data_IF_741342954835
#
_entry.id   IF_741342954835
#
_cell.length_a   1.000
_cell.length_b   1.000
_cell.length_c   1.000
_cell.angle_alpha   90.00
_cell.angle_beta   90.00
_cell.angle_gamma   90.00
#
_symmetry.space_group_name_H-M   'P 1'
#
loop_
_entity.id
_entity.type
_entity.pdbx_description
1 polymer ?
#
# COMPACT_ATOMS: atom_id res chain seq x y z
N UNK A 1 -59.11 -0.06 21.45
CA UNK A 1 -58.07 1.00 22.15
C UNK A 1 -56.71 -0.08 22.27
N UNK A 2 -56.03 0.45 21.36
CA UNK A 2 -54.79 -0.80 21.26
C UNK A 2 -53.88 -0.31 22.67
N UNK A 3 -53.45 -1.44 22.91
CA UNK A 3 -52.54 -1.04 24.37
C UNK A 3 -51.71 0.13 24.29
N UNK A 4 -51.03 1.22 25.21
CA UNK A 4 -49.40 1.78 24.49
C UNK A 4 -49.01 1.27 24.43
N UNK A 5 -48.37 0.00 25.09
CA UNK A 5 -47.08 -1.01 25.12
C UNK A 5 -46.88 -1.60 23.66
N UNK A 6 -47.97 -1.84 22.78
CA UNK A 6 -47.91 -2.44 21.28
C UNK A 6 -47.36 -1.51 20.70
N UNK A 7 -47.69 -0.05 20.64
CA UNK A 7 -46.73 1.21 20.10
C UNK A 7 -45.22 1.37 20.14
N UNK A 8 -44.91 1.13 21.48
CA UNK A 8 -43.28 1.67 21.94
C UNK A 8 -42.84 0.69 21.21
N UNK A 9 -43.26 -0.83 21.23
CA UNK A 9 -42.30 -2.10 20.95
C UNK A 9 -42.60 -2.17 19.61
N UNK A 10 -43.49 -1.35 18.99
CA UNK A 10 -43.52 -1.41 17.54
C UNK A 10 -41.69 -0.69 17.17
N UNK A 11 -42.22 0.72 17.86
CA UNK A 11 -41.24 1.68 17.78
C UNK A 11 -39.54 1.51 17.73
N UNK A 12 -39.36 0.63 19.44
CA UNK A 12 -37.77 0.04 19.17
C UNK A 12 -37.93 -0.70 18.69
N UNK A 13 -38.48 -1.84 17.96
CA UNK A 13 -38.33 -2.70 16.81
C UNK A 13 -37.92 -1.93 15.52
N UNK A 14 -38.66 -1.42 15.08
CA UNK A 14 -38.36 0.15 13.81
C UNK A 14 -36.46 0.81 13.95
N UNK A 15 -36.98 1.24 15.65
CA UNK A 15 -35.40 2.00 15.83
C UNK A 15 -34.23 0.69 15.54
N UNK A 16 -34.48 -0.22 16.22
CA UNK A 16 -33.21 -1.64 16.35
C UNK A 16 -32.68 -2.19 14.86
N UNK A 17 -34.05 -2.22 13.88
CA UNK A 17 -33.97 -2.50 12.55
C UNK A 17 -33.00 -1.44 11.58
N UNK A 18 -33.37 -0.29 11.80
CA UNK A 18 -32.82 0.69 11.16
C UNK A 18 -31.69 0.88 11.51
N UNK A 19 -31.11 1.01 13.03
CA UNK A 19 -29.75 0.84 13.87
C UNK A 19 -28.73 0.01 12.82
N UNK A 20 -29.39 -1.27 12.55
CA UNK A 20 -28.84 -2.44 12.37
C UNK A 20 -28.33 -2.15 10.81
N UNK A 21 -29.34 -2.00 10.18
CA UNK A 21 -29.51 -1.78 8.89
C UNK A 21 -27.97 -0.44 8.61
N UNK A 22 -28.24 0.50 9.22
CA UNK A 22 -27.32 1.21 8.86
C UNK A 22 -25.75 1.17 9.80
N UNK A 23 -25.68 0.53 10.55
CA UNK A 23 -24.41 -0.10 10.84
C UNK A 23 -23.97 -1.18 9.68
N UNK A 24 -24.59 -2.01 9.31
CA UNK A 24 -24.29 -3.15 8.18
C UNK A 24 -23.68 -2.30 7.11
N UNK A 25 -24.54 -1.49 6.48
CA UNK A 25 -24.44 -0.51 5.13
C UNK A 25 -22.79 0.07 5.41
N UNK A 26 -22.37 0.84 6.35
CA UNK A 26 -20.99 1.11 7.22
C UNK A 26 -20.03 0.44 7.11
N UNK A 27 -20.47 -1.25 7.40
CA UNK A 27 -19.04 -1.90 7.37
C UNK A 27 -19.21 -2.29 5.85
N UNK A 28 -20.34 -3.05 4.94
CA UNK A 28 -19.61 -3.09 3.90
C UNK A 28 -19.57 -2.27 3.15
N UNK A 29 -19.75 -0.36 3.47
CA UNK A 29 -19.14 0.13 2.20
C UNK A 29 -17.30 0.44 3.02
N UNK A 30 -17.04 0.34 4.24
CA UNK A 30 -15.46 0.26 4.99
C UNK A 30 -14.45 -0.67 4.27
N UNK A 31 -15.65 -2.05 4.57
CA UNK A 31 -14.88 -2.98 3.57
C UNK A 31 -14.70 -3.23 2.19
N UNK A 32 -15.27 -2.45 1.93
CA UNK A 32 -15.55 -2.26 0.11
C UNK A 32 -14.30 -1.00 -0.35
N UNK A 33 -14.59 0.24 0.62
CA UNK A 33 -13.95 0.88 0.63
C UNK A 33 -12.07 0.13 0.49
N UNK A 34 -11.59 -0.38 1.45
CA UNK A 34 -10.50 -0.70 2.10
C UNK A 34 -9.54 -2.16 1.15
N UNK A 35 -10.82 -2.72 0.57
CA UNK A 35 -10.50 -3.50 -0.91
C UNK A 35 -10.04 -3.32 -2.00
N UNK A 36 -10.75 -1.92 -2.13
CA UNK A 36 -10.44 -1.36 -3.64
C UNK A 36 -9.31 -0.95 -3.32
N UNK A 37 -8.94 0.15 -2.29
CA UNK A 37 -7.45 0.81 -1.65
C UNK A 37 -6.79 -0.31 -1.32
N UNK A 38 -6.50 -1.41 -1.34
CA UNK A 38 -5.23 -2.41 -1.46
C UNK A 38 -5.18 -3.27 -2.49
N UNK A 39 -6.31 -2.98 -3.74
CA UNK A 39 -6.11 -3.24 -5.05
C UNK A 39 -4.95 -2.32 -5.87
N UNK A 40 -3.83 -2.65 -5.97
CA UNK A 40 -3.02 -1.95 -6.60
C UNK A 40 -2.70 -2.11 -8.07
N UNK A 41 -2.17 -1.35 -8.47
CA UNK A 41 -1.40 -1.17 -10.01
C UNK A 41 -0.19 -2.60 -9.89
N UNK A 42 -1.06 -3.88 -10.18
CA UNK A 42 0.82 -4.64 -9.99
C UNK A 42 1.96 -4.12 -11.10
N UNK A 43 3.00 -4.69 -10.83
CA UNK A 43 4.48 -4.38 -11.12
C UNK A 43 4.61 -5.33 -12.67
N UNK A 44 4.95 -5.03 -13.39
CA UNK A 44 5.29 -5.80 -14.95
C UNK A 44 6.41 -6.58 -14.53
N UNK A 45 5.74 -7.72 -14.11
CA UNK A 45 6.65 -9.03 -14.02
C UNK A 45 7.70 -9.88 -15.14
N UNK A 46 7.80 -9.12 -15.78
CA UNK A 46 8.58 -9.28 -17.04
C UNK A 46 9.81 -8.35 -17.01
N UNK A 47 9.35 -7.30 -16.78
CA UNK A 47 10.51 -6.17 -15.88
C UNK A 47 11.04 -6.35 -15.02
N UNK A 48 10.03 -6.73 -13.99
CA UNK A 48 11.13 -7.17 -12.70
C UNK A 48 11.93 -8.14 -12.37
N UNK A 49 11.35 -9.42 -13.15
CA UNK A 49 12.47 -10.54 -13.53
C UNK A 49 13.62 -9.80 -14.26
N UNK A 50 13.70 -8.96 -14.97
CA UNK A 50 14.82 -8.59 -16.10
C UNK A 50 15.86 -7.33 -14.89
N UNK A 51 15.52 -6.77 -13.63
CA UNK A 51 15.99 -6.61 -13.13
C UNK A 51 16.61 -7.63 -12.09
N UNK A 52 16.00 -8.49 -11.43
CA UNK A 52 16.60 -9.35 -10.86
C UNK A 52 17.80 -10.71 -11.17
N UNK A 53 17.48 -10.60 -12.63
CA UNK A 53 18.57 -10.77 -13.70
C UNK A 53 19.66 -10.42 -14.12
N UNK A 54 19.57 -9.09 -13.49
CA UNK A 54 20.95 -7.71 -13.95
C UNK A 54 22.21 -8.10 -13.03
N UNK A 55 23.09 -8.55 -13.65
CA UNK A 55 24.42 -8.85 -13.18
C UNK A 55 25.30 -7.63 -12.69
N UNK A 56 24.70 -6.09 -12.92
CA UNK A 56 24.94 -4.65 -12.78
C UNK A 56 24.31 -4.44 -11.30
N UNK A 57 23.20 -4.91 -10.75
CA UNK A 57 22.78 -4.56 -9.32
C UNK A 57 22.48 -5.59 -8.55
N UNK A 58 22.48 -5.26 -7.10
CA UNK A 58 21.91 -6.46 -6.37
C UNK A 58 20.85 -6.20 -5.82
N UNK A 59 19.78 -6.31 -5.85
CA UNK A 59 18.61 -6.41 -5.16
C UNK A 59 18.50 -7.17 -3.54
N UNK A 60 18.21 -6.38 -2.38
CA UNK A 60 17.50 -7.11 -1.27
C UNK A 60 16.39 -6.33 -1.09
N UNK A 61 15.55 -7.53 -0.32
CA UNK A 61 13.95 -7.34 0.82
C UNK A 61 14.27 -6.70 1.45
N UNK A 62 13.84 -5.26 2.43
CA UNK A 62 13.88 -5.53 3.84
C UNK A 62 12.65 -5.87 4.68
N UNK A 63 12.49 -5.29 5.57
CA UNK A 63 11.18 -5.08 5.97
C UNK A 63 9.81 -4.46 5.31
N UNK A 64 10.05 -3.42 5.08
CA UNK A 64 9.30 -2.32 4.35
C UNK A 64 9.74 -1.38 3.65
N UNK A 65 11.06 -2.17 3.15
CA UNK A 65 12.10 -1.31 1.45
C UNK A 65 12.32 -2.55 0.88
N UNK A 66 12.43 -2.12 -0.38
CA UNK A 66 12.95 -2.51 -1.14
C UNK A 66 14.22 -1.71 -2.20
N UNK A 67 15.41 -2.55 -1.44
CA UNK A 67 16.78 -1.92 -2.17
C UNK A 67 17.68 -2.67 -3.33
N UNK A 68 18.09 -1.46 -4.31
CA UNK A 68 18.84 -2.32 -4.91
C UNK A 68 20.36 -1.28 -5.29
N UNK A 69 21.01 -2.21 -5.09
CA UNK A 69 22.33 -1.12 -5.39
C UNK A 69 23.47 -1.98 -6.55
N UNK A 70 24.49 -1.03 -6.62
CA UNK A 70 25.13 -1.43 -7.70
C UNK A 70 26.03 -2.59 -7.28
N UNK A 71 26.46 -3.81 -7.53
CA UNK A 71 27.02 -5.17 -7.33
C UNK A 71 28.67 -4.82 -7.51
N UNK A 72 28.99 -3.50 -7.83
CA UNK A 72 30.53 -3.21 -7.84
C UNK A 72 30.77 -2.78 -6.06
N UNK A 73 29.57 -2.74 -5.67
CA UNK A 73 29.87 -1.80 -4.03
C UNK A 73 30.14 -0.11 -4.33
N UNK A 74 30.34 0.12 -5.37
CA UNK A 74 30.22 1.83 -5.42
C UNK A 74 29.23 2.06 -5.47
N UNK A 75 28.68 2.85 -4.57
CA UNK A 75 27.58 4.07 -4.85
C UNK A 75 28.24 5.25 -4.35
N UNK A 76 27.60 6.68 -4.74
CA UNK A 76 27.89 7.65 -4.33
C UNK A 76 27.00 8.50 -3.95
N UNK A 77 25.65 8.30 -4.28
CA UNK A 77 24.68 9.08 -4.35
C UNK A 77 23.15 8.03 -3.63
N UNK A 78 22.01 8.21 -2.52
CA UNK A 78 21.38 7.84 -2.50
C UNK A 78 19.85 7.99 -3.01
N UNK A 79 19.03 6.78 -3.31
CA UNK A 79 17.96 7.95 -4.07
C UNK A 79 16.49 6.67 -3.13
N UNK A 80 15.77 7.56 -2.38
CA UNK A 80 14.61 7.40 -1.63
C UNK A 80 13.80 7.47 -2.00
N UNK A 81 12.50 6.70 -3.12
CA UNK A 81 11.54 6.54 -3.77
C UNK A 81 10.18 6.76 -2.86
N UNK A 82 9.56 7.22 -3.01
CA UNK A 82 8.46 7.03 -2.44
C UNK A 82 7.32 6.60 -3.67
N UNK A 83 7.32 5.05 -3.61
CA UNK A 83 5.94 4.71 -4.38
C UNK A 83 4.38 5.77 -4.70
N UNK A 84 4.20 6.08 -5.85
CA UNK A 84 2.59 6.81 -6.25
C UNK A 84 1.35 5.73 -5.65
N UNK A 85 0.91 6.67 -4.95
CA UNK A 85 -0.35 6.01 -4.58
C UNK A 85 -1.48 5.09 -5.39
N UNK A 86 -1.66 3.63 -4.62
CA UNK A 86 -1.94 2.67 -5.33
C UNK A 86 -1.00 2.05 -6.76
N UNK A 87 0.36 2.12 -6.50
CA UNK A 87 1.26 1.28 -7.04
C UNK A 87 1.94 0.83 -6.42
N UNK A 88 2.16 -0.72 -7.06
CA UNK A 88 3.21 -2.06 -6.44
C UNK A 88 4.69 -1.34 -6.57
N UNK A 89 4.76 -1.11 -5.50
CA UNK A 89 6.32 -0.70 -5.10
C UNK A 89 7.57 -1.72 -5.99
N UNK A 90 7.61 -2.57 -6.68
CA UNK A 90 8.30 -3.32 -7.42
C UNK A 90 8.41 -2.72 -8.88
N UNK A 91 7.05 -2.12 -9.12
CA UNK A 91 7.19 -1.18 -10.69
C UNK A 91 8.42 -0.25 -10.57
N UNK A 92 9.03 0.80 -9.76
CA UNK A 92 10.15 1.23 -9.70
C UNK A 92 11.36 0.91 -9.77
N UNK A 93 11.54 -0.43 -9.77
CA UNK A 93 13.03 -1.04 -9.80
C UNK A 93 13.30 -0.85 -11.14
N UNK A 94 12.23 -1.39 -12.39
CA UNK A 94 12.93 -1.53 -13.77
C UNK A 94 13.35 -0.08 -14.18
N UNK A 95 12.94 0.49 -14.11
CA UNK A 95 12.88 2.49 -14.66
C UNK A 95 14.24 2.64 -13.99
N UNK A 96 14.49 2.48 -12.74
CA UNK A 96 15.71 3.37 -12.01
C UNK A 96 17.04 1.82 -12.27
N UNK A 97 16.77 0.53 -12.83
CA UNK A 97 17.72 -0.12 -12.37
C UNK A 97 19.61 0.79 -13.46
N UNK A 98 19.28 1.29 -14.49
CA UNK A 98 20.34 2.09 -14.94
C UNK A 98 20.87 2.95 -14.32
N UNK A 99 20.16 3.74 -13.74
CA UNK A 99 21.03 4.75 -12.78
C UNK A 99 21.51 3.93 -11.01
N UNK A 100 21.39 3.05 -10.86
CA UNK A 100 21.38 1.93 -9.89
C UNK A 100 22.82 1.80 -10.38
N UNK A 101 22.97 1.04 -11.90
CA UNK A 101 23.94 0.16 -12.12
C UNK A 101 25.19 1.41 -11.89
N UNK A 102 24.84 2.41 -12.78
CA UNK A 102 25.79 3.98 -12.97
C UNK A 102 26.19 4.23 -11.51
N UNK A 103 25.77 4.13 -10.23
CA UNK A 103 26.46 4.01 -8.89
C UNK A 103 25.49 4.48 -7.89
N UNK A 104 24.63 4.49 -7.96
CA UNK A 104 23.31 5.20 -7.09
C UNK A 104 22.91 3.84 -6.32
N UNK A 105 22.68 4.58 -4.93
CA UNK A 105 21.66 2.89 -4.18
C UNK A 105 20.27 3.61 -4.07
N UNK A 106 19.35 2.69 -4.25
CA UNK A 106 17.63 2.65 -4.37
C UNK A 106 17.24 2.60 -2.97
N UNK A 107 16.29 2.89 -2.39
CA UNK A 107 15.59 2.49 -1.55
C UNK A 107 14.12 2.93 -1.83
N UNK A 108 13.40 2.00 -2.18
CA UNK A 108 11.94 1.68 -2.38
C UNK A 108 11.48 1.87 -1.28
N UNK A 109 10.34 2.68 -0.71
CA UNK A 109 9.60 2.70 0.40
C UNK A 109 8.56 1.52 0.45
N UNK A 110 7.91 0.44 0.78
CA UNK A 110 6.97 0.02 0.96
C UNK A 110 5.74 0.71 1.78
N UNK A 111 5.12 1.86 1.62
CA UNK A 111 4.37 2.33 2.75
C UNK A 111 3.26 1.67 2.75
N UNK A 112 2.38 2.23 3.68
CA UNK A 112 1.19 1.89 4.02
C UNK A 112 0.19 2.00 3.28
N UNK A 113 -0.29 0.46 2.80
CA UNK A 113 -1.34 1.09 1.80
C UNK A 113 -1.19 1.15 0.60
N UNK A 114 0.40 1.28 0.49
CA UNK A 114 1.32 1.54 -0.88
C UNK A 114 0.65 3.34 -1.03
N UNK A 115 0.62 3.77 -0.38
CA UNK A 115 0.57 5.84 -0.22
C UNK A 115 1.01 6.03 0.54
N UNK A 116 2.30 6.74 0.08
CA UNK A 116 3.68 7.75 0.44
C UNK A 116 2.57 9.08 0.96
N UNK A 117 1.22 9.52 1.15
CA UNK A 117 1.40 10.15 1.79
C UNK A 117 0.56 9.97 3.43
N UNK A 118 0.43 8.78 3.51
CA UNK A 118 -0.29 8.07 4.87
C UNK A 118 1.18 7.12 5.63
N UNK A 119 2.56 7.55 5.10
CA UNK A 119 3.69 7.32 5.52
C UNK A 119 4.27 8.10 6.60
N UNK A 120 4.34 8.05 7.67
CA UNK A 120 4.41 9.21 8.91
C UNK A 120 6.12 8.31 9.44
N UNK A 121 6.67 8.05 8.92
CA UNK A 121 7.86 7.20 9.54
C UNK A 121 8.69 8.35 9.02
N UNK A 122 9.50 8.73 10.51
CA UNK A 122 11.19 9.45 10.08
C UNK A 122 12.02 9.09 9.32
N UNK A 123 13.18 9.86 8.70
CA UNK A 123 13.92 9.29 7.82
C UNK A 123 15.38 8.79 8.45
N UNK A 124 15.39 8.80 10.03
CA UNK A 124 15.67 7.85 11.01
C UNK A 124 15.78 6.74 11.42
N UNK A 125 13.75 6.35 11.54
CA UNK A 125 13.38 5.42 11.23
C UNK A 125 13.69 4.48 9.99
N UNK A 126 14.04 4.75 8.64
CA UNK A 126 14.57 3.68 8.12
C UNK A 126 16.14 3.32 8.11
#
# INVERSE_FOLDING_TARGET
>A
MTPPDARKRLRLRRIRITGWTSLTALLVTIVSFLTWFHIVLPADRDATLDVFRDDRVVFTAGDDTLVLTPANGQSHQGILFFPGAKVDPYSYLYPLVDVVAEGATLVVMEALFNMALFDARDLEAL
#
